data_IF_293501216927
#
_entry.id   IF_293501216927
#
_cell.length_a   1.000
_cell.length_b   1.000
_cell.length_c   1.000
_cell.angle_alpha   90.00
_cell.angle_beta   90.00
_cell.angle_gamma   90.00
#
_symmetry.space_group_name_H-M   'P 1'
#
loop_
_entity.id
_entity.type
_entity.pdbx_description
1 polymer ?
#
# COMPACT_ATOMS: atom_id res chain seq x y z
N UNK A 1 -28.75 73.64 1.59
CA UNK A 1 -27.84 74.28 2.32
C UNK A 1 -26.53 73.64 1.81
N UNK A 2 -25.55 74.10 0.89
CA UNK A 2 -24.39 75.26 1.35
C UNK A 2 -23.42 74.54 2.07
N UNK A 3 -21.76 73.77 1.68
CA UNK A 3 -21.29 74.17 0.36
C UNK A 3 -20.05 73.77 0.70
N UNK A 4 -19.65 73.00 -0.35
CA UNK A 4 -18.02 73.49 -0.79
C UNK A 4 -16.66 73.31 0.33
N UNK A 5 -15.84 72.97 -0.04
CA UNK A 5 -14.42 72.84 -0.71
C UNK A 5 -13.04 72.28 -0.21
N UNK A 6 -12.88 71.73 -1.22
CA UNK A 6 -11.51 72.13 -2.03
C UNK A 6 -10.20 72.11 -1.42
N UNK A 7 -9.05 71.27 -1.55
CA UNK A 7 -7.52 71.45 -1.53
C UNK A 7 -7.21 70.00 -1.38
N UNK A 8 -6.55 69.57 -2.97
CA UNK A 8 -5.39 70.00 -3.31
C UNK A 8 -4.26 68.89 -2.88
N UNK A 9 -3.88 67.94 -3.87
CA UNK A 9 -2.45 67.45 -4.48
C UNK A 9 -1.66 67.65 -3.37
N UNK A 10 -0.46 66.52 -3.32
CA UNK A 10 0.75 65.85 -3.30
C UNK A 10 1.12 64.54 -3.76
N UNK A 11 1.30 64.78 -4.64
CA UNK A 11 2.01 63.55 -5.51
C UNK A 11 3.42 62.88 -4.90
N UNK A 12 3.12 61.97 -4.31
CA UNK A 12 4.53 61.48 -3.98
C UNK A 12 4.79 60.23 -4.37
N UNK A 13 5.64 60.15 -5.90
CA UNK A 13 6.42 59.17 -6.89
C UNK A 13 6.90 58.10 -5.79
N UNK A 14 6.68 56.70 -5.12
CA UNK A 14 7.79 56.10 -4.98
C UNK A 14 7.77 54.78 -5.82
N UNK A 15 8.94 54.83 -6.26
CA UNK A 15 9.28 53.87 -7.18
C UNK A 15 9.24 52.26 -6.68
N UNK A 16 8.59 51.07 -6.94
CA UNK A 16 8.59 50.03 -6.54
C UNK A 16 10.28 49.35 -7.20
N UNK A 17 11.32 49.30 -6.27
CA UNK A 17 12.34 47.94 -6.65
C UNK A 17 11.88 46.85 -7.11
N UNK A 18 11.66 46.18 -8.53
CA UNK A 18 11.01 45.14 -8.50
C UNK A 18 12.21 43.77 -8.06
N UNK A 19 12.39 43.49 -7.25
CA UNK A 19 12.91 42.11 -6.76
C UNK A 19 12.11 41.17 -7.46
N UNK A 20 13.07 40.45 -7.88
CA UNK A 20 12.46 39.09 -8.76
C UNK A 20 13.09 38.01 -8.01
N UNK A 21 12.22 37.91 -7.11
CA UNK A 21 11.95 36.80 -6.05
C UNK A 21 11.86 35.69 -7.05
N UNK A 22 12.76 34.66 -7.60
CA UNK A 22 12.33 33.56 -7.92
C UNK A 22 11.60 32.40 -7.05
N UNK A 23 9.80 32.30 -7.14
CA UNK A 23 9.60 31.36 -6.75
C UNK A 23 10.16 30.11 -7.65
N UNK A 24 10.59 29.13 -6.78
CA UNK A 24 11.16 27.82 -7.22
C UNK A 24 9.94 27.56 -6.75
N UNK A 25 8.79 27.39 -7.93
CA UNK A 25 8.12 26.09 -7.81
C UNK A 25 8.30 24.73 -7.71
N UNK A 26 8.45 24.13 -6.57
CA UNK A 26 8.27 22.57 -6.01
C UNK A 26 7.27 22.45 -6.00
N UNK A 27 6.91 21.22 -7.13
CA UNK A 27 5.71 20.14 -7.64
C UNK A 27 5.57 19.76 -5.98
N UNK A 28 4.75 20.43 -5.32
CA UNK A 28 3.44 20.48 -4.48
C UNK A 28 2.67 19.15 -4.79
N UNK A 29 3.82 17.69 -4.73
CA UNK A 29 3.06 16.29 -4.69
C UNK A 29 1.65 16.47 -4.24
N UNK A 30 0.21 16.91 -4.12
CA UNK A 30 -0.85 16.47 -3.35
C UNK A 30 -0.20 15.15 -3.35
N UNK A 31 0.19 14.86 -2.39
CA UNK A 31 -0.23 12.92 -1.63
C UNK A 31 -1.49 13.00 -1.45
N UNK A 32 -2.59 12.76 -2.34
CA UNK A 32 -3.48 11.99 -2.33
C UNK A 32 -3.53 10.99 -0.62
N UNK A 33 -3.96 11.80 0.63
CA UNK A 33 -3.59 10.62 1.28
C UNK A 33 -4.86 9.45 1.25
N UNK A 34 -4.43 8.19 1.11
CA UNK A 34 -4.76 7.02 1.42
C UNK A 34 -5.89 6.71 2.42
N UNK A 35 -6.91 6.71 2.05
CA UNK A 35 -7.88 6.32 3.00
C UNK A 35 -9.08 5.34 2.35
N UNK A 36 -10.16 4.58 3.22
CA UNK A 36 -10.83 4.16 2.60
C UNK A 36 -10.04 2.41 3.28
N UNK A 37 -11.29 1.47 3.01
CA UNK A 37 -11.40 -0.07 3.89
C UNK A 37 -10.51 -1.05 2.59
N UNK A 38 -9.58 -2.06 3.30
CA UNK A 38 -8.81 -2.71 1.92
C UNK A 38 -8.79 -4.22 2.92
N UNK A 39 -9.12 -5.08 2.20
CA UNK A 39 -9.69 -6.32 2.63
C UNK A 39 -8.54 -7.43 1.74
N UNK A 40 -8.05 -8.20 2.88
CA UNK A 40 -6.79 -8.98 2.19
C UNK A 40 -6.90 -10.46 2.69
N UNK A 41 -7.14 -11.05 2.01
CA UNK A 41 -6.71 -12.11 1.66
C UNK A 41 -5.68 -12.95 1.79
N UNK A 42 -5.21 -13.49 2.86
CA UNK A 42 -3.48 -14.14 2.67
C UNK A 42 -3.74 -15.32 3.43
N UNK A 43 -2.29 -16.13 2.99
CA UNK A 43 -2.11 -17.29 3.35
C UNK A 43 -1.83 -17.19 5.13
N UNK A 44 -2.32 -18.62 5.98
CA UNK A 44 -1.90 -18.86 6.76
C UNK A 44 -0.54 -18.98 7.86
N UNK A 45 0.40 -18.58 7.07
CA UNK A 45 1.67 -18.66 7.12
C UNK A 45 1.88 -17.34 7.35
N UNK A 46 1.56 -16.00 6.39
CA UNK A 46 1.51 -15.11 6.82
C UNK A 46 1.01 -14.24 7.54
N UNK A 47 -0.11 -15.01 8.54
CA UNK A 47 -0.38 -14.24 9.57
C UNK A 47 -0.31 -13.27 9.97
N UNK A 48 1.10 -13.37 11.22
CA UNK A 48 2.22 -12.79 11.60
C UNK A 48 2.33 -11.24 11.46
N UNK A 49 3.30 -11.71 9.72
CA UNK A 49 4.24 -10.72 9.29
C UNK A 49 2.70 -9.90 8.56
N UNK A 50 1.93 -10.32 8.08
CA UNK A 50 0.68 -9.33 7.48
C UNK A 50 0.23 -8.36 8.61
N UNK A 51 -0.18 -8.99 9.68
CA UNK A 51 -0.74 -8.46 10.94
C UNK A 51 -0.04 -7.03 11.35
N UNK A 52 1.07 -7.45 11.41
CA UNK A 52 2.30 -5.94 11.70
C UNK A 52 2.33 -5.41 10.45
N UNK A 53 2.53 -5.73 9.59
CA UNK A 53 2.33 -5.27 8.04
C UNK A 53 1.40 -4.23 7.91
N UNK A 54 -0.03 -4.55 8.19
CA UNK A 54 -1.53 -3.84 8.62
C UNK A 54 -1.22 -2.71 9.83
N UNK A 55 -0.88 -3.14 10.62
CA UNK A 55 -0.70 -2.36 11.57
C UNK A 55 0.09 -0.69 11.57
N UNK A 56 0.86 -1.56 10.62
CA UNK A 56 2.12 -0.19 10.30
C UNK A 56 1.38 0.29 8.89
N UNK A 57 0.84 0.32 7.68
CA UNK A 57 0.16 0.80 6.98
C UNK A 57 -1.03 1.69 7.62
N UNK A 58 -2.05 1.20 8.51
CA UNK A 58 -3.34 2.37 9.37
C UNK A 58 -1.76 3.22 9.72
N UNK A 59 -1.30 2.94 11.10
CA UNK A 59 -0.57 3.83 11.61
C UNK A 59 0.20 5.02 10.44
N UNK A 60 0.54 4.45 9.19
CA UNK A 60 1.35 5.61 8.20
C UNK A 60 -0.21 6.31 7.45
N UNK A 61 -1.07 6.17 7.28
CA UNK A 61 -2.16 6.15 6.42
C UNK A 61 -3.11 6.62 7.08
N UNK A 62 -3.29 7.56 8.11
CA UNK A 62 -4.49 8.04 9.17
C UNK A 62 -6.02 7.79 8.63
N UNK A 63 -6.68 7.06 8.39
CA UNK A 63 -8.33 7.02 7.95
C UNK A 63 -8.26 5.94 6.80
N UNK A 64 -7.29 4.76 6.86
CA UNK A 64 -7.53 3.61 6.52
C UNK A 64 -7.97 2.61 7.41
N UNK A 65 -8.44 1.12 6.75
CA UNK A 65 -8.48 0.12 7.94
C UNK A 65 -8.32 -0.70 6.86
N UNK A 66 -7.44 -2.09 7.42
CA UNK A 66 -7.08 -3.03 7.19
C UNK A 66 -7.85 -4.20 7.69
N UNK A 67 -8.64 -4.93 6.97
CA UNK A 67 -9.46 -6.29 7.01
C UNK A 67 -9.00 -7.50 6.80
N UNK A 68 -8.02 -8.59 7.57
CA UNK A 68 -7.69 -9.89 7.31
C UNK A 68 -8.42 -10.84 7.22
N UNK A 69 -8.61 -11.99 6.24
CA UNK A 69 -9.23 -13.40 6.33
C UNK A 69 -8.08 -14.17 5.96
N UNK A 70 -7.16 -14.77 6.99
CA UNK A 70 -6.16 -15.37 6.95
C UNK A 70 -7.15 -17.16 6.46
N UNK A 71 -6.35 -18.10 6.02
CA UNK A 71 -6.44 -19.61 5.72
C UNK A 71 -5.41 -19.99 4.67
N UNK A 72 -5.80 -21.65 4.42
CA UNK A 72 -5.89 -22.08 3.46
C UNK A 72 -5.48 -21.62 2.38
N UNK A 73 -4.56 -21.09 1.14
CA UNK A 73 -4.72 -20.08 -0.29
C UNK A 73 -5.43 -20.80 -1.13
N UNK A 74 -5.95 -22.37 -1.00
CA UNK A 74 -6.50 -22.79 -2.11
C UNK A 74 -8.17 -22.54 -1.75
N UNK A 75 -8.83 -22.76 -0.48
CA UNK A 75 -9.78 -22.11 0.29
C UNK A 75 -10.05 -21.02 -0.20
N UNK A 76 -9.00 -19.60 0.19
CA UNK A 76 -8.95 -18.05 0.29
C UNK A 76 -9.04 -18.16 -1.53
N UNK A 77 -8.69 -18.98 -2.35
CA UNK A 77 -8.66 -18.72 -3.31
C UNK A 77 -10.10 -19.00 -4.21
N UNK A 78 -11.08 -20.22 -4.30
CA UNK A 78 -11.90 -20.73 -4.48
C UNK A 78 -12.93 -20.07 -3.48
N UNK A 79 -12.85 -19.08 -2.77
CA UNK A 79 -13.62 -17.87 -2.13
C UNK A 79 -13.68 -16.86 -3.32
N UNK A 80 -12.79 -16.06 -3.72
CA UNK A 80 -11.94 -15.24 -4.88
C UNK A 80 -13.00 -15.78 -5.76
N UNK A 81 -12.86 -16.77 -6.74
CA UNK A 81 -13.78 -17.25 -7.50
C UNK A 81 -15.02 -17.07 -7.45
N UNK A 82 -15.50 -17.55 -6.35
CA UNK A 82 -17.26 -17.32 -6.06
C UNK A 82 -17.49 -16.14 -5.24
N UNK A 83 -16.62 -15.00 -5.88
CA UNK A 83 -16.99 -13.63 -5.59
C UNK A 83 -17.08 -12.60 -4.37
N UNK A 84 -16.67 -13.48 -3.69
CA UNK A 84 -15.48 -13.19 -1.96
C UNK A 84 -14.99 -11.47 -2.61
N UNK A 85 -15.55 -10.72 -1.73
CA UNK A 85 -15.24 -9.42 -1.70
C UNK A 85 -13.42 -9.62 -1.62
N UNK A 86 -12.19 -9.18 -2.05
CA UNK A 86 -10.95 -9.08 -1.74
C UNK A 86 -10.18 -8.21 -2.53
N UNK A 87 -10.09 -6.95 -2.28
CA UNK A 87 -9.06 -6.40 -2.42
C UNK A 87 -7.46 -6.82 -3.05
N UNK A 88 -7.21 -7.27 -1.86
CA UNK A 88 -5.33 -8.37 -2.33
C UNK A 88 -5.47 -10.07 -1.71
N UNK A 89 -4.59 -10.25 -2.29
CA UNK A 89 -4.85 -11.87 -2.47
C UNK A 89 -2.85 -12.01 -2.63
N UNK A 90 -2.82 -12.52 -0.79
CA UNK A 90 -1.41 -12.98 -0.38
C UNK A 90 -1.53 -14.78 -0.58
N UNK A 91 -0.90 -15.34 -1.77
CA UNK A 91 -1.00 -16.84 -1.71
C UNK A 91 0.31 -17.44 -1.30
N UNK A 92 0.30 -18.48 -0.79
CA UNK A 92 1.58 -19.27 -0.29
C UNK A 92 1.95 -19.99 -1.40
N UNK A 93 1.25 -19.70 -2.57
CA UNK A 93 1.38 -20.97 -3.79
C UNK A 93 1.62 -20.20 -5.12
N UNK A 94 2.09 -20.38 -5.74
CA UNK A 94 2.07 -19.85 -6.82
C UNK A 94 0.60 -20.30 -7.88
N UNK A 95 0.73 -21.45 -7.98
CA UNK A 95 -0.45 -22.56 -8.53
C UNK A 95 -2.00 -21.98 -8.15
N UNK A 96 -1.67 -21.52 -6.77
CA UNK A 96 -3.27 -20.97 -6.13
C UNK A 96 -3.30 -19.92 -6.64
N UNK A 97 -2.83 -19.16 -6.52
CA UNK A 97 -2.36 -17.65 -7.67
C UNK A 97 -2.96 -17.67 -8.76
N UNK A 98 -2.26 -18.60 -9.51
CA UNK A 98 -2.61 -18.41 -11.29
C UNK A 98 -3.95 -18.74 -11.85
N UNK A 99 -4.91 -19.56 -11.00
CA UNK A 99 -5.93 -20.16 -10.66
C UNK A 99 -6.65 -18.64 -10.52
N UNK A 100 -6.63 -17.74 -9.78
CA UNK A 100 -7.60 -16.27 -9.56
C UNK A 100 -6.94 -15.63 -10.75
N UNK A 101 -5.67 -15.25 -11.24
CA UNK A 101 -5.52 -14.90 -12.35
C UNK A 101 -6.06 -15.44 -13.84
N UNK A 102 -6.02 -16.54 -13.72
CA UNK A 102 -7.13 -17.45 -15.36
C UNK A 102 -8.37 -17.33 -14.53
N UNK A 103 -8.97 -17.45 -13.48
CA UNK A 103 -10.45 -16.73 -13.61
C UNK A 103 -10.33 -15.16 -14.08
N UNK A 104 -9.94 -15.04 -14.57
CA UNK A 104 -9.82 -12.92 -14.84
C UNK A 104 -9.82 -12.41 -13.65
N UNK A 105 -9.69 -12.77 -12.21
CA UNK A 105 -10.14 -11.91 -11.49
C UNK A 105 -8.74 -11.16 -10.76
N UNK A 106 -7.90 -11.57 -11.37
CA UNK A 106 -6.17 -10.20 -10.91
C UNK A 106 -5.73 -10.34 -12.50
N UNK A 107 -5.48 -9.31 -12.90
CA UNK A 107 -4.65 -9.14 -14.06
C UNK A 107 -3.80 -9.49 -14.40
N UNK A 108 -2.53 -9.76 -12.78
CA UNK A 108 -1.01 -10.62 -12.74
C UNK A 108 -1.08 -10.41 -11.40
N UNK A 109 0.15 -11.77 -11.45
CA UNK A 109 0.87 -11.80 -9.97
C UNK A 109 2.27 -11.63 -9.93
N UNK A 110 2.51 -11.46 -8.57
CA UNK A 110 4.16 -11.08 -8.21
C UNK A 110 4.40 -11.89 -7.55
N UNK A 111 5.63 -12.38 -7.48
CA UNK A 111 6.49 -13.25 -6.19
C UNK A 111 7.05 -11.90 -5.63
N UNK A 112 6.54 -11.79 -4.35
CA UNK A 112 6.98 -10.88 -3.23
C UNK A 112 7.98 -11.84 -2.05
N UNK A 113 7.80 -13.16 -1.80
CA UNK A 113 8.49 -13.63 -0.94
C UNK A 113 9.15 -15.15 -1.59
N UNK A 114 10.21 -15.74 -1.58
CA UNK A 114 10.40 -17.07 -1.06
C UNK A 114 11.41 -17.74 -0.18
N UNK A 115 10.75 -18.97 -0.16
CA UNK A 115 11.11 -19.79 0.93
C UNK A 115 12.01 -21.02 0.47
N UNK A 116 12.95 -21.18 1.49
CA UNK A 116 13.70 -22.26 1.15
C UNK A 116 13.78 -23.70 1.97
N UNK A 117 13.55 -24.60 1.48
CA UNK A 117 13.40 -26.29 2.15
C UNK A 117 14.94 -26.53 3.03
N UNK A 118 14.89 -26.88 3.97
CA UNK A 118 16.11 -27.17 4.62
C UNK A 118 15.81 -28.35 5.43
N UNK A 119 17.14 -29.75 5.47
CA UNK A 119 16.59 -30.86 5.98
C UNK A 119 17.46 -30.65 7.63
N UNK A 120 16.59 -30.59 8.51
CA UNK A 120 17.26 -30.63 9.97
C UNK A 120 17.43 -32.54 10.14
N UNK A 121 18.96 -32.63 10.70
CA UNK A 121 18.99 -34.05 10.86
C UNK A 121 19.79 -33.93 12.54
N UNK A 122 19.06 -35.22 12.90
CA UNK A 122 20.09 -34.97 14.53
C UNK A 122 21.63 -35.28 14.31
N UNK A 123 21.87 -34.26 15.71
CA UNK A 123 23.84 -34.31 15.29
C UNK A 123 24.49 -35.80 15.45
N UNK A 124 24.21 -36.88 15.46
CA UNK A 124 24.45 -37.80 15.58
C UNK A 124 23.57 -38.85 14.60
N UNK A 125 23.59 -38.69 13.55
CA UNK A 125 22.64 -39.52 13.05
C UNK A 125 22.83 -41.11 12.25
N UNK A 126 22.70 -42.08 13.31
CA UNK A 126 22.90 -43.51 13.43
C UNK A 126 22.56 -43.72 11.29
N UNK A 127 21.82 -42.78 10.57
CA UNK A 127 21.09 -42.73 9.91
C UNK A 127 21.21 -41.80 8.91
N UNK A 128 22.31 -41.50 8.13
CA UNK A 128 22.24 -40.07 7.49
C UNK A 128 20.96 -40.05 5.93
N UNK A 129 20.30 -38.97 6.30
CA UNK A 129 19.16 -38.45 5.33
C UNK A 129 19.55 -37.58 4.32
N UNK A 130 20.17 -38.52 3.21
CA UNK A 130 20.51 -37.54 2.03
C UNK A 130 19.74 -36.82 0.95
N UNK A 131 18.78 -37.42 1.35
CA UNK A 131 17.78 -36.67 0.12
C UNK A 131 16.36 -36.91 0.65
N UNK A 132 15.69 -36.18 -0.01
CA UNK A 132 13.92 -36.05 0.10
C UNK A 132 13.47 -36.68 -0.78
N UNK A 133 12.64 -37.80 -0.33
CA UNK A 133 12.01 -38.81 -1.35
C UNK A 133 10.92 -37.71 -2.07
#
# INVERSE_FOLDING_TARGET
>A
MRARLLTAALALFVAPLAACGSTSDAPSGSSSAVTGDITVFAAASLKEAFTTIGEQFEAANPGTSVTFSFGPSSGLATQIIEKAPADVFASASQKTMDAVVDAGLAPSSSVFAVNTMAIATPIDPSTPVTSLA
#
